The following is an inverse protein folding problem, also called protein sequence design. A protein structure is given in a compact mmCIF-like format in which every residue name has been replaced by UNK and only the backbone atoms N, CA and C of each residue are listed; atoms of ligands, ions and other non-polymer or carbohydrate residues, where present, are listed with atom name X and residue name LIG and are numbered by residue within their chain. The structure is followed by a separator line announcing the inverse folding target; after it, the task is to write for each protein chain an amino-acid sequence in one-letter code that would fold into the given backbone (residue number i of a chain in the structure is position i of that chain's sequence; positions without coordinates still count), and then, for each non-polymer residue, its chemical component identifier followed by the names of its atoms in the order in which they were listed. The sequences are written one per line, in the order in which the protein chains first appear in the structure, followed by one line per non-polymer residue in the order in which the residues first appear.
data_IF_412193266684
#
_entry.id   IF_412193266684
#
_cell.length_a   1.000
_cell.length_b   1.000
_cell.length_c   1.000
_cell.angle_alpha   90.00
_cell.angle_beta   90.00
_cell.angle_gamma   90.00
#
_symmetry.space_group_name_H-M   'P 1'
#
loop_
_entity.id
_entity.type
_entity.pdbx_description
1 polymer ?
#
# COMPACT_ATOMS: atom_id res chain seq x y z
N UNK A 1 -27.33 2.87 -1.23
CA UNK A 1 -26.58 3.05 0.05
C UNK A 1 -25.56 2.37 0.45
N UNK A 2 -24.11 1.87 -0.23
CA UNK A 2 -23.09 1.16 0.42
C UNK A 2 -22.64 1.37 2.03
N UNK A 3 -22.80 0.49 2.89
CA UNK A 3 -22.61 0.61 4.27
C UNK A 3 -20.68 1.16 4.35
N UNK A 4 -20.73 2.05 5.06
CA UNK A 4 -19.43 3.10 5.03
C UNK A 4 -18.85 1.51 6.00
N UNK A 5 -17.76 1.32 5.28
CA UNK A 5 -16.43 0.17 5.58
C UNK A 5 -16.08 0.83 7.07
N UNK A 6 -15.90 2.28 7.28
CA UNK A 6 -15.34 2.28 8.60
C UNK A 6 -15.93 2.22 10.05
N UNK A 7 -17.39 1.58 9.64
CA UNK A 7 -17.98 1.39 10.40
C UNK A 7 -17.72 -0.07 11.07
N UNK A 8 -16.82 -0.78 9.91
CA UNK A 8 -16.61 -2.22 10.71
C UNK A 8 -15.45 -2.33 11.29
N UNK A 9 -15.81 -3.05 12.41
CA UNK A 9 -14.77 -2.45 13.92
C UNK A 9 -13.55 -3.06 13.15
N UNK A 10 -13.01 -4.01 12.53
CA UNK A 10 -11.61 -4.54 12.46
C UNK A 10 -10.98 -3.67 11.50
N UNK A 11 -11.53 -2.62 10.59
CA UNK A 11 -11.07 -1.24 10.25
C UNK A 11 -9.92 -0.65 11.09
N UNK A 12 -10.55 -0.02 12.49
CA UNK A 12 -9.39 0.44 13.38
C UNK A 12 -8.83 -0.53 13.87
N UNK A 13 -8.93 -1.87 13.81
CA UNK A 13 -7.91 -2.42 14.77
C UNK A 13 -6.69 -2.35 13.30
N UNK A 14 -6.88 -2.53 12.27
CA UNK A 14 -6.01 -2.68 11.13
C UNK A 14 -5.15 -1.11 10.97
N UNK A 15 -6.01 -0.17 11.29
CA UNK A 15 -5.65 1.29 11.48
C UNK A 15 -4.46 1.45 12.66
N UNK A 16 -4.42 0.90 13.63
CA UNK A 16 -4.04 1.04 14.56
C UNK A 16 -2.75 0.02 14.35
N UNK A 17 -2.64 -0.95 14.13
CA UNK A 17 -1.81 -1.87 13.94
C UNK A 17 -0.77 -1.05 12.81
N UNK A 18 -1.01 -0.17 11.84
CA UNK A 18 -0.46 0.34 10.87
C UNK A 18 0.65 1.64 11.40
N UNK A 19 -0.20 1.75 12.60
CA UNK A 19 0.75 2.84 13.50
C UNK A 19 1.78 2.45 14.08
N UNK A 20 1.36 0.93 14.49
CA UNK A 20 2.57 0.33 15.62
C UNK A 20 3.75 -0.07 14.29
N UNK A 21 3.68 0.06 13.61
CA UNK A 21 4.60 -0.86 12.67
C UNK A 21 5.38 0.80 12.14
N UNK A 22 4.97 1.67 12.25
CA UNK A 22 6.11 3.31 12.50
C UNK A 22 6.99 2.95 13.56
N UNK A 23 7.24 2.79 14.99
CA UNK A 23 7.79 2.64 16.06
C UNK A 23 8.92 1.49 16.22
N UNK A 24 9.08 0.53 14.91
CA UNK A 24 10.52 0.27 15.19
C UNK A 24 11.65 0.60 14.30
N UNK A 25 11.63 1.55 13.44
CA UNK A 25 12.50 2.13 12.94
C UNK A 25 12.79 4.25 13.23
N UNK A 26 12.90 4.76 13.91
CA UNK A 26 13.74 5.72 14.67
C UNK A 26 15.09 5.98 15.54
N UNK A 27 16.31 5.35 15.12
CA UNK A 27 17.36 5.84 15.52
C UNK A 27 18.25 6.27 14.41
N UNK A 28 18.73 7.49 14.60
CA UNK A 28 19.72 7.88 13.62
C UNK A 28 19.45 9.34 13.24
N UNK A 29 19.44 10.31 14.09
CA UNK A 29 20.30 11.49 14.29
C UNK A 29 21.75 12.09 13.43
N UNK A 30 21.57 12.53 12.39
CA UNK A 30 22.70 13.60 12.12
C UNK A 30 22.73 14.46 10.99
N UNK A 31 22.90 15.68 11.48
CA UNK A 31 22.87 17.17 10.53
C UNK A 31 24.14 17.59 10.19
N UNK A 32 24.01 18.18 8.83
CA UNK A 32 24.60 19.28 8.29
C UNK A 32 24.74 18.24 6.58
N UNK A 33 24.78 19.10 5.47
CA UNK A 33 25.22 20.25 5.12
C UNK A 33 25.93 20.33 3.45
N UNK A 34 25.13 21.55 2.95
CA UNK A 34 26.13 21.85 1.62
C UNK A 34 24.71 21.17 0.40
N UNK A 35 24.32 22.22 -0.49
CA UNK A 35 23.40 22.05 -1.82
C UNK A 35 24.23 21.56 -2.92
N UNK A 36 24.34 21.22 -3.91
CA UNK A 36 24.15 21.85 -5.38
C UNK A 36 22.51 21.95 -5.99
N UNK A 37 22.81 23.00 -6.99
CA UNK A 37 21.54 23.27 -7.46
C UNK A 37 21.92 22.23 -8.60
N UNK A 38 20.84 21.44 -8.97
CA UNK A 38 20.35 20.41 -9.91
C UNK A 38 18.65 21.08 -10.50
N UNK A 39 18.67 21.40 -11.42
CA UNK A 39 17.70 21.21 -12.44
C UNK A 39 16.38 20.40 -11.35
N UNK A 40 15.76 21.21 -11.09
CA UNK A 40 14.17 20.64 -10.30
C UNK A 40 13.36 20.43 -11.52
N UNK A 41 14.04 19.16 -11.97
CA UNK A 41 12.27 17.60 -12.98
C UNK A 41 11.43 17.97 -11.69
N UNK A 42 10.67 18.71 -11.45
CA UNK A 42 9.56 18.87 -10.73
C UNK A 42 8.93 17.37 -10.82
N UNK A 43 9.55 16.32 -9.94
CA UNK A 43 8.57 15.60 -9.65
C UNK A 43 7.14 15.28 -9.54
N UNK A 44 6.13 14.86 -10.03
CA UNK A 44 5.02 15.58 -9.95
C UNK A 44 4.55 14.33 -8.48
N UNK A 45 4.55 15.51 -8.16
CA UNK A 45 4.01 14.99 -6.23
C UNK A 45 2.53 14.10 -6.30
N UNK A 46 2.55 12.88 -6.41
CA UNK A 46 1.24 11.88 -5.98
C UNK A 46 0.11 12.15 -5.39
N UNK A 47 -0.77 13.05 -5.66
CA UNK A 47 -1.96 13.60 -4.83
C UNK A 47 -3.23 12.30 -4.45
N UNK A 48 -3.42 12.34 -3.66
CA UNK A 48 -4.95 11.35 -3.44
C UNK A 48 -5.71 11.06 -4.34
N UNK A 49 -6.18 12.68 -5.39
CA UNK A 49 -6.89 11.99 -6.56
C UNK A 49 -6.29 11.26 -7.73
N UNK A 50 -5.05 11.21 -8.13
CA UNK A 50 -3.92 11.25 -8.80
C UNK A 50 -3.91 9.50 -8.28
N UNK A 51 -3.76 9.15 -6.94
CA UNK A 51 -3.56 7.85 -7.12
C UNK A 51 -5.33 7.07 -7.11
N UNK A 52 -5.85 7.73 -6.90
CA UNK A 52 -7.44 7.11 -6.39
C UNK A 52 -7.83 6.83 -8.27
N UNK A 53 -7.64 7.55 -9.29
CA UNK A 53 -7.32 7.42 -10.35
C UNK A 53 -6.48 6.37 -11.32
N UNK A 54 -5.16 6.30 -10.66
CA UNK A 54 -4.51 5.02 -11.44
C UNK A 54 -5.22 3.42 -10.88
N UNK A 55 -5.81 4.05 -9.55
CA UNK A 55 -6.04 2.68 -9.04
C UNK A 55 -7.52 2.28 -9.79
N UNK A 56 -7.93 3.37 -10.35
CA UNK A 56 -9.53 2.81 -10.74
C UNK A 56 -8.84 2.55 -12.47
N UNK A 57 -8.42 2.80 -12.94
CA UNK A 57 -7.14 2.59 -14.47
C UNK A 57 -6.95 1.45 -14.45
N UNK A 58 -6.45 1.16 -13.29
CA UNK A 58 -5.79 -0.34 -13.21
C UNK A 58 -6.89 -1.69 -12.94
N UNK A 59 -7.95 -1.20 -11.92
CA UNK A 59 -9.13 -2.09 -12.18
C UNK A 59 -9.67 -1.98 -13.25
N UNK A 60 -10.11 -1.20 -13.73
CA UNK A 60 -10.11 -0.91 -15.27
C UNK A 60 -9.79 -2.00 -16.66
N UNK A 61 -8.54 -1.79 -16.27
CA UNK A 61 -7.40 -2.59 -17.60
C UNK A 61 -7.50 -4.28 -17.12
N UNK A 62 -7.51 -4.57 -15.68
CA UNK A 62 -8.06 -5.42 -15.30
C UNK A 62 -9.22 -6.44 -15.51
N UNK A 63 -10.40 -5.83 -15.33
CA UNK A 63 -11.66 -6.07 -16.67
C UNK A 63 -11.82 -6.95 -15.35
N UNK A 64 -12.52 -8.28 -16.21
CA UNK A 64 -12.97 -9.30 -15.44
C UNK A 64 -12.15 -10.17 -14.31
N UNK A 65 -11.08 -10.04 -14.79
CA UNK A 65 -9.97 -10.75 -14.14
C UNK A 65 -10.04 -10.52 -12.25
N UNK A 66 -10.33 -9.19 -12.34
CA UNK A 66 -10.82 -9.01 -10.30
C UNK A 66 -12.04 -8.70 -9.93
N UNK A 67 -12.56 -8.39 -8.80
CA UNK A 67 -13.42 -8.24 -8.43
C UNK A 67 -13.37 -7.44 -7.63
N UNK A 68 -12.17 -6.49 -7.66
CA UNK A 68 -12.36 -5.38 -6.86
C UNK A 68 -12.56 -3.98 -7.72
N UNK A 69 -13.03 -3.38 -6.98
CA UNK A 69 -13.23 -2.25 -6.81
C UNK A 69 -13.32 -1.01 -5.78
N UNK A 70 -13.38 0.44 -6.52
CA UNK A 70 -13.63 1.13 -5.18
C UNK A 70 -14.88 0.87 -4.71
N UNK A 71 -15.16 0.47 -3.98
CA UNK A 71 -16.29 0.65 -2.70
C UNK A 71 -16.24 1.88 -1.80
N UNK A 72 -15.33 2.21 -1.66
CA UNK A 72 -15.50 4.00 -0.65
C UNK A 72 -13.98 4.45 -0.68
N UNK A 73 -14.30 5.72 -0.66
CA UNK A 73 -12.80 6.56 -0.13
C UNK A 73 -13.41 6.98 1.32
N UNK A 74 -12.61 7.48 2.14
CA UNK A 74 -13.02 7.44 3.30
C UNK A 74 -11.99 8.74 4.01
N UNK A 75 -12.08 9.67 4.60
CA UNK A 75 -10.81 10.35 5.69
C UNK A 75 -11.15 9.37 7.35
N UNK A 76 -9.92 9.11 7.60
CA UNK A 76 -10.16 8.36 8.94
C UNK A 76 -9.72 9.68 10.13
N UNK A 77 -9.91 9.20 11.14
CA UNK A 77 -9.93 9.96 12.60
C UNK A 77 -8.58 10.89 12.54
N UNK A 78 -7.42 9.66 11.97
CA UNK A 78 -5.91 10.46 12.42
C UNK A 78 -5.85 11.05 10.81
N UNK A 79 -6.90 11.56 9.89
CA UNK A 79 -6.36 12.73 8.75
C UNK A 79 -5.91 11.85 7.07
N UNK A 80 -5.73 9.88 7.86
CA UNK A 80 -5.15 9.32 6.47
C UNK A 80 -7.00 9.19 5.86
N UNK A 81 -6.53 8.96 4.50
CA UNK A 81 -7.44 8.46 3.67
C UNK A 81 -7.18 6.63 3.33
N UNK A 82 -8.56 6.32 3.41
CA UNK A 82 -8.88 4.92 3.21
C UNK A 82 -9.51 4.57 2.45
N UNK A 83 -8.68 4.01 1.18
CA UNK A 83 -9.44 3.45 -0.05
C UNK A 83 -9.96 1.72 0.42
N UNK A 84 -11.65 1.48 0.12
CA UNK A 84 -12.09 0.58 0.29
C UNK A 84 -11.84 -0.43 -0.95
N UNK A 85 -11.11 -1.53 -1.10
CA UNK A 85 -11.66 -2.66 -2.03
C UNK A 85 -12.47 -3.40 -2.52
N UNK A 86 -12.69 -4.01 -1.33
CA UNK A 86 -13.25 -5.33 -0.89
C UNK A 86 -14.15 -5.63 0.57
N UNK A 87 -14.50 -6.02 1.05
CA UNK A 87 -14.78 -6.48 2.13
C UNK A 87 -13.82 -7.10 3.23
N UNK A 88 -12.58 -7.06 2.78
CA UNK A 88 -11.40 -7.74 3.18
C UNK A 88 -9.78 -7.23 2.40
N UNK A 89 -9.99 -6.30 2.24
CA UNK A 89 -8.69 -5.85 0.89
C UNK A 89 -8.92 -4.30 1.07
N UNK A 90 -8.20 -2.87 2.01
CA UNK A 90 -8.37 -1.53 2.07
C UNK A 90 -7.02 -1.23 1.64
N UNK A 91 -6.68 -0.07 1.03
CA UNK A 91 -5.62 0.85 1.36
C UNK A 91 -5.33 2.06 1.92
N UNK A 92 -5.10 2.09 2.56
CA UNK A 92 -4.20 3.47 3.72
C UNK A 92 -3.16 4.46 3.13
N UNK A 93 -3.88 5.54 3.00
CA UNK A 93 -2.95 6.52 1.93
C UNK A 93 -2.60 7.57 3.48
N UNK A 94 -1.44 7.45 3.88
CA UNK A 94 -0.75 8.56 4.40
C UNK A 94 -0.22 9.97 3.76
N UNK A 95 -0.66 11.44 3.98
CA UNK A 95 0.11 12.11 2.90
C UNK A 95 1.18 13.38 4.15
N UNK A 96 1.97 14.23 3.31
CA UNK A 96 2.40 15.00 3.96
C UNK A 96 1.61 16.49 3.94
N UNK A 97 2.21 17.65 4.65
CA UNK A 97 1.45 18.77 5.13
C UNK A 97 1.00 19.19 4.10
N UNK A 98 1.19 18.99 2.57
CA UNK A 98 1.03 19.61 1.19
C UNK A 98 0.15 18.79 0.28
N UNK A 99 -0.81 17.62 1.26
CA UNK A 99 -1.12 16.38 0.98
C UNK A 99 -1.17 15.70 0.04
N UNK A 100 0.67 15.35 -0.29
CA UNK A 100 0.92 14.61 -1.56
C UNK A 100 1.04 13.40 -0.32
N UNK A 101 0.89 12.06 -0.92
CA UNK A 101 1.28 10.51 -0.48
C UNK A 101 2.76 10.58 -0.45
N UNK A 102 3.03 10.47 1.45
CA UNK A 102 4.07 9.54 1.43
C UNK A 102 4.15 8.06 1.50
N UNK A 103 3.35 7.60 2.02
CA UNK A 103 2.97 6.37 2.17
C UNK A 103 1.71 5.69 2.15
N UNK A 104 1.61 4.50 0.98
CA UNK A 104 0.68 3.89 0.75
C UNK A 104 0.86 2.07 1.61
N UNK A 105 -0.40 1.81 1.90
CA UNK A 105 -0.26 0.31 2.89
C UNK A 105 -1.71 0.02 2.35
N UNK A 106 -1.16 -1.34 1.46
CA UNK A 106 -2.34 -1.97 1.80
C UNK A 106 -2.33 -3.18 2.76
N UNK A 107 -3.97 -2.92 3.29
CA UNK A 107 -4.15 -4.43 4.19
C UNK A 107 -5.11 -4.96 4.17
N UNK A 108 -4.66 -6.36 4.24
CA UNK A 108 -5.91 -7.05 4.03
C UNK A 108 -6.15 -8.20 5.23
N UNK A 109 -7.39 -8.87 5.06
CA UNK A 109 -7.51 -10.00 6.30
C UNK A 109 -6.96 -11.16 6.23
N UNK A 110 -6.82 -12.29 6.45
CA UNK A 110 -7.06 -13.50 6.59
C UNK A 110 -7.81 -14.09 5.72
N UNK A 111 -9.01 -13.76 5.72
CA UNK A 111 -10.58 -14.48 4.93
C UNK A 111 -10.29 -13.74 3.26
N UNK A 112 -9.76 -12.20 3.29
CA UNK A 112 -9.09 -12.45 1.79
C UNK A 112 -8.51 -13.13 1.31
N UNK A 113 -6.78 -13.84 1.88
CA UNK A 113 -6.24 -15.10 1.18
C UNK A 113 -7.46 -16.33 1.36
N UNK A 114 -8.43 -16.69 1.91
CA UNK A 114 -9.40 -18.22 1.76
C UNK A 114 -10.54 -17.74 0.71
N UNK A 115 -10.94 -16.31 0.66
CA UNK A 115 -12.33 -16.71 -0.42
C UNK A 115 -11.83 -15.29 -1.25
N UNK A 116 -10.94 -14.71 -1.28
CA UNK A 116 -10.64 -13.84 -2.48
C UNK A 116 -9.36 -14.07 -3.38
N UNK A 117 -9.04 -15.72 -2.99
CA UNK A 117 -7.73 -15.36 -3.33
C UNK A 117 -7.17 -14.58 -5.05
N UNK A 118 -7.33 -14.53 -5.87
CA UNK A 118 -7.28 -14.07 -6.94
C UNK A 118 -6.87 -12.47 -7.17
N UNK A 119 -8.29 -11.74 -6.02
CA UNK A 119 -8.05 -10.24 -5.71
C UNK A 119 -6.95 -10.18 -4.41
N UNK A 120 -6.63 -10.87 -4.23
CA UNK A 120 -5.86 -10.96 -2.55
C UNK A 120 -4.11 -10.79 -3.47
N UNK A 121 -3.95 -11.63 -4.24
CA UNK A 121 -2.78 -11.81 -5.17
C UNK A 121 -2.76 -10.32 -6.02
N UNK A 122 -3.50 -9.84 -7.01
CA UNK A 122 -3.16 -8.92 -6.88
C UNK A 122 -2.86 -8.00 -6.31
N UNK A 123 -3.84 -7.35 -5.88
CA UNK A 123 -3.67 -6.64 -4.43
C UNK A 123 -2.27 -5.82 -4.21
N UNK A 124 -1.57 -6.69 -4.16
CA UNK A 124 0.11 -6.38 -3.96
C UNK A 124 0.75 -5.80 -5.41
N UNK A 125 0.54 -6.26 -6.52
CA UNK A 125 1.00 -5.84 -7.39
C UNK A 125 0.10 -4.49 -8.15
N UNK A 126 -1.35 -4.35 -7.50
CA UNK A 126 -2.08 -3.23 -7.53
C UNK A 126 -1.19 -1.64 -6.52
N UNK A 127 -0.73 -2.29 -5.48
CA UNK A 127 -0.11 -0.90 -4.65
C UNK A 127 1.14 -0.80 -4.96
N UNK A 128 1.95 -1.88 -5.67
CA UNK A 128 2.94 -1.58 -6.27
C UNK A 128 3.18 -1.12 -7.33
N UNK A 129 2.22 -0.92 -8.60
CA UNK A 129 1.94 -0.40 -9.43
C UNK A 129 1.77 0.79 -9.60
N UNK A 130 1.14 1.43 -8.49
CA UNK A 130 0.05 2.27 -8.05
C UNK A 130 1.04 3.51 -8.06
N UNK A 131 1.45 3.14 -6.67
CA UNK A 131 2.62 4.13 -5.95
C UNK A 131 4.19 4.27 -6.76
N UNK A 132 4.44 3.23 -7.99
CA UNK A 132 5.14 3.55 -8.92
C UNK A 132 4.84 3.30 -10.14
N UNK A 133 4.16 4.24 -10.78
CA UNK A 133 3.84 4.42 -12.24
C UNK A 133 4.88 3.89 -13.03
N UNK A 134 6.39 4.37 -12.90
CA UNK A 134 7.10 4.14 -13.84
C UNK A 134 7.44 2.48 -14.10
N UNK A 135 7.24 1.69 -12.97
CA UNK A 135 7.60 0.02 -13.46
C UNK A 135 6.83 -0.29 -14.34
N UNK A 136 7.42 -1.27 -15.14
CA UNK A 136 7.11 -1.79 -15.94
C UNK A 136 6.69 -3.21 -15.69
N UNK A 137 5.10 -4.40 -15.80
CA UNK A 137 4.36 -5.49 -15.09
C UNK A 137 5.94 -6.53 -15.05
N UNK A 138 6.94 -6.15 -15.60
CA UNK A 138 8.37 -7.21 -15.41
C UNK A 138 8.34 -6.89 -13.97
N UNK A 139 8.94 -5.30 -13.86
CA UNK A 139 9.45 -4.99 -12.35
C UNK A 139 8.91 -5.07 -11.19
N UNK A 140 7.47 -5.00 -11.88
CA UNK A 140 5.99 -4.89 -10.70
C UNK A 140 6.54 -6.05 -9.97
N UNK A 141 6.38 -7.48 -10.58
CA UNK A 141 6.70 -9.06 -10.64
C UNK A 141 8.18 -8.97 -9.57
N UNK A 142 8.61 -8.30 -10.07
CA UNK A 142 10.05 -8.20 -8.86
C UNK A 142 10.31 -7.73 -7.53
N UNK A 143 9.69 -6.83 -8.17
CA UNK A 143 9.40 -6.31 -6.91
C UNK A 143 8.59 -7.15 -5.56
N UNK A 144 7.32 -7.90 -6.25
CA UNK A 144 6.72 -8.87 -5.56
C UNK A 144 7.48 -9.77 -4.80
N UNK A 145 8.46 -10.68 -5.70
CA UNK A 145 9.48 -11.85 -5.79
C UNK A 145 10.22 -11.41 -4.73
N UNK A 146 10.86 -10.34 -4.97
CA UNK A 146 12.14 -9.77 -3.83
C UNK A 146 11.39 -9.95 -2.23
N UNK A 147 10.14 -9.42 -1.93
CA UNK A 147 9.40 -9.27 -0.68
C UNK A 147 9.38 -10.95 -0.22
N UNK A 148 9.41 -11.84 -1.40
CA UNK A 148 8.71 -13.07 -0.81
C UNK A 148 7.30 -13.62 -1.33
N UNK A 149 6.62 -12.74 -2.20
CA UNK A 149 5.07 -12.93 -2.35
C UNK A 149 4.85 -13.73 -3.92
N UNK A 150 5.76 -14.18 -4.13
CA UNK A 150 5.64 -15.18 -4.92
C UNK A 150 5.53 -16.79 -5.08
N UNK A 151 6.42 -17.04 -3.16
CA UNK A 151 6.20 -18.07 -2.68
C UNK A 151 4.85 -18.43 -2.04
N UNK A 152 3.56 -19.07 -1.97
CA UNK A 152 2.49 -19.27 -1.48
C UNK A 152 2.54 -19.37 0.13
N UNK A 153 3.45 -20.30 0.09
CA UNK A 153 4.09 -20.60 1.71
C UNK A 153 4.08 -19.90 2.84
N UNK A 154 4.63 -18.38 2.21
CA UNK A 154 5.00 -17.22 2.68
C UNK A 154 3.97 -16.79 3.35
N UNK A 155 2.57 -17.08 3.23
CA UNK A 155 1.54 -16.64 3.86
C UNK A 155 0.74 -17.52 5.04
N UNK A 156 1.43 -18.46 5.26
CA UNK A 156 1.30 -19.52 6.18
C UNK A 156 1.86 -19.53 7.26
N UNK A 157 3.02 -18.35 7.36
CA UNK A 157 4.47 -18.22 8.60
C UNK A 157 4.19 -16.89 8.49
N UNK A 158 4.59 -16.49 9.50
CA UNK A 158 4.88 -15.20 10.05
C UNK A 158 6.38 -14.35 8.88
N UNK A 159 5.95 -13.92 8.09
CA UNK A 159 6.96 -13.54 7.51
C UNK A 159 6.95 -11.49 6.94
N UNK A 160 8.33 -10.88 7.40
CA UNK A 160 8.57 -10.22 7.06
C UNK A 160 9.55 -9.65 6.10
N UNK A 161 9.68 -8.87 5.09
CA UNK A 161 10.40 -8.45 4.21
C UNK A 161 10.45 -6.62 3.51
N UNK A 162 12.03 -6.09 3.91
CA UNK A 162 12.18 -5.13 2.89
C UNK A 162 12.60 -5.24 2.08
N UNK A 163 11.99 -4.27 0.91
CA UNK A 163 12.51 -4.72 -0.41
C UNK A 163 12.59 -2.91 -0.98
N UNK A 164 13.93 -2.33 -1.54
CA UNK A 164 13.95 -1.51 -2.30
C UNK A 164 13.77 -0.77 -3.46
N UNK A 165 13.15 -0.34 -3.99
CA UNK A 165 13.32 -0.14 -5.72
C UNK A 165 13.02 1.43 -6.27
N UNK A 166 13.65 2.10 -6.76
CA UNK A 166 13.74 3.57 -7.03
C UNK A 166 13.41 4.03 -5.95
N UNK A 167 12.97 5.00 -5.14
CA UNK A 167 12.64 5.83 -4.72
C UNK A 167 11.55 5.42 -3.45
N UNK A 168 11.30 4.40 -3.63
CA UNK A 168 10.35 3.69 -2.61
C UNK A 168 10.52 2.31 -1.59
N UNK A 169 10.32 2.77 -0.60
CA UNK A 169 10.59 1.22 0.24
C UNK A 169 9.63 0.66 0.58
N UNK A 170 9.35 -0.31 0.00
CA UNK A 170 8.53 -1.78 0.35
C UNK A 170 8.88 -2.71 1.46
N UNK A 171 7.60 -2.55 2.54
CA UNK A 171 7.58 -3.49 3.48
C UNK A 171 6.24 -4.40 3.37
N UNK A 172 6.68 -5.58 3.27
CA UNK A 172 5.75 -6.70 3.81
C UNK A 172 5.71 -7.16 5.27
N UNK A 173 4.68 -7.07 5.84
CA UNK A 173 4.53 -8.33 6.84
C UNK A 173 3.18 -9.01 7.05
N UNK A 174 3.00 -9.80 6.92
CA UNK A 174 1.69 -11.22 7.64
C UNK A 174 1.83 -12.43 7.35
N UNK A 175 0.62 -12.41 7.97
CA UNK A 175 0.73 -14.18 7.73
C UNK A 175 -1.12 -14.83 8.44
N UNK A 176 -1.78 -15.88 7.46
CA UNK A 176 -2.74 -16.13 7.82
C UNK A 176 -3.43 -16.24 9.43
N UNK A 177 -2.38 -16.11 10.43
CA UNK A 177 -2.80 -16.17 11.81
C UNK A 177 -2.49 -14.29 12.33
N UNK A 178 -2.04 -13.29 11.25
CA UNK A 178 -2.62 -12.12 11.89
C UNK A 178 -3.16 -10.91 10.06
N UNK A 179 -3.01 -10.06 10.01
CA UNK A 179 -2.78 -9.26 9.15
C UNK A 179 -2.57 -9.39 8.09
N UNK A 180 -2.50 -9.26 6.48
CA UNK A 180 -1.62 -8.94 5.54
C UNK A 180 -1.07 -7.42 5.38
N UNK A 181 -0.09 -6.98 5.51
CA UNK A 181 0.30 -5.60 5.27
C UNK A 181 1.30 -5.65 4.48
N UNK A 182 1.36 -4.77 3.45
CA UNK A 182 2.18 -3.84 2.54
C UNK A 182 2.39 -2.84 2.59
N UNK A 183 3.42 -2.37 2.83
CA UNK A 183 3.72 -0.88 3.16
C UNK A 183 4.61 -0.09 1.75
N UNK A 184 4.44 0.85 1.43
CA UNK A 184 5.47 1.67 -0.16
C UNK A 184 5.14 3.01 0.62
N UNK A 185 6.59 3.20 0.84
CA UNK A 185 7.30 4.58 1.45
C UNK A 185 8.02 5.08 0.84
N UNK A 186 7.71 6.38 0.33
CA UNK A 186 8.58 7.18 -0.22
C UNK A 186 9.75 7.71 0.33
N UNK A 187 10.61 7.72 -0.03
CA UNK A 187 12.09 8.30 0.48
C UNK A 187 12.42 9.17 -0.26
N UNK A 188 13.15 10.07 0.42
CA UNK A 188 13.62 11.44 -0.54
C UNK A 188 15.17 10.97 -0.60
#
# INVERSE_FOLDING_TARGET
MKKPFYKKWWVWIIAALIIIFVAAGVSGNKKDGTKPAVAENKEAKLTVDDYTKRVEKALKEMGEKTKLKINSTEILKDGRTSIGLSDNIIIVLETDNNKNIKKASLAMTPNAYFTEMEDFKFAFLLLIGTMDDSLSFGERNLVKQELGLSDETVFSKDHTKVYQKNKIRYTYKGSIKENFILQAELRK
#
